data_IF_112870682078
#
_entry.id   IF_112870682078
#
_cell.length_a   1.000
_cell.length_b   1.000
_cell.length_c   1.000
_cell.angle_alpha   90.00
_cell.angle_beta   90.00
_cell.angle_gamma   90.00
#
_symmetry.space_group_name_H-M   'P 1'
#
loop_
_entity.id
_entity.type
_entity.pdbx_description
1 polymer ?
#
# COMPACT_ATOMS: atom_id res chain seq x y z
N UNK A 1 -12.99 -8.36 -29.37
CA UNK A 1 -14.05 -7.16 -29.63
C UNK A 1 -13.43 -6.22 -29.49
N UNK A 2 -14.01 -5.10 -29.95
CA UNK A 2 -13.43 -3.56 -29.98
C UNK A 2 -14.06 -2.92 -29.00
N UNK A 3 -13.28 -2.42 -28.25
CA UNK A 3 -13.78 -1.14 -27.26
C UNK A 3 -15.00 -0.59 -26.81
N UNK A 4 -15.67 -0.12 -28.04
CA UNK A 4 -17.13 -0.05 -28.53
C UNK A 4 -18.02 -0.49 -27.66
N UNK A 5 -17.65 -1.80 -27.55
CA UNK A 5 -19.23 -2.67 -26.94
C UNK A 5 -18.71 -3.10 -25.83
N UNK A 6 -17.97 -1.80 -24.60
CA UNK A 6 -18.34 -2.37 -23.44
C UNK A 6 -18.95 -1.42 -22.96
N UNK A 7 -19.47 -0.10 -23.36
CA UNK A 7 -19.95 0.47 -22.90
C UNK A 7 -21.89 0.79 -23.29
N UNK A 8 -22.10 -0.72 -22.53
CA UNK A 8 -23.78 -0.56 -22.72
C UNK A 8 -24.53 0.10 -21.84
N UNK A 9 -25.56 1.00 -22.17
CA UNK A 9 -26.53 2.06 -21.17
C UNK A 9 -27.18 0.80 -20.14
N UNK A 10 -27.14 0.81 -19.37
CA UNK A 10 -28.06 0.05 -18.14
C UNK A 10 -27.82 0.65 -16.66
N UNK A 11 -28.80 1.47 -16.53
CA UNK A 11 -29.68 1.57 -15.07
C UNK A 11 -30.54 0.53 -14.73
N UNK A 12 -30.49 -0.31 -13.71
CA UNK A 12 -31.18 -0.93 -13.02
C UNK A 12 -31.89 -0.63 -11.39
N UNK A 13 -32.60 0.19 -11.51
CA UNK A 13 -33.32 0.60 -9.99
C UNK A 13 -33.62 -0.08 -9.35
N UNK A 14 -33.03 -0.04 -7.69
CA UNK A 14 -34.12 -0.26 -6.88
C UNK A 14 -33.73 0.76 -5.87
N UNK A 15 -34.74 2.04 -5.54
CA UNK A 15 -34.84 2.56 -4.84
C UNK A 15 -34.83 4.46 -4.69
N UNK A 16 -35.27 5.20 -4.97
CA UNK A 16 -35.74 6.59 -4.77
C UNK A 16 -34.97 7.56 -5.76
N UNK A 17 -34.87 7.65 -6.99
CA UNK A 17 -34.79 8.92 -7.84
C UNK A 17 -34.16 10.25 -7.09
N UNK A 18 -33.06 10.18 -7.62
CA UNK A 18 -32.20 10.94 -7.33
C UNK A 18 -30.75 11.33 -8.69
N UNK A 19 -31.42 11.29 -9.80
CA UNK A 19 -30.61 11.97 -10.96
C UNK A 19 -29.99 12.79 -11.07
N UNK A 20 -30.28 13.82 -10.10
CA UNK A 20 -30.07 15.45 -9.47
C UNK A 20 -28.88 15.38 -8.55
N UNK A 21 -28.66 13.91 -7.17
CA UNK A 21 -28.14 14.64 -6.03
C UNK A 21 -26.91 14.65 -6.58
N UNK A 22 -26.13 15.74 -5.84
CA UNK A 22 -25.03 16.00 -6.25
C UNK A 22 -23.81 15.50 -5.25
N UNK A 23 -22.90 14.85 -5.72
CA UNK A 23 -22.40 13.66 -4.60
C UNK A 23 -20.96 14.15 -4.30
N UNK A 24 -20.42 15.29 -5.64
CA UNK A 24 -19.05 15.89 -4.79
C UNK A 24 -19.40 17.56 -4.45
N UNK A 25 -18.14 17.59 -4.21
CA UNK A 25 -18.29 19.12 -3.69
C UNK A 25 -18.12 20.37 -4.93
N UNK A 26 -17.83 19.80 -6.26
CA UNK A 26 -17.86 19.99 -7.19
C UNK A 26 -19.26 20.39 -8.06
N UNK A 27 -20.35 19.41 -7.44
CA UNK A 27 -21.58 19.84 -7.55
C UNK A 27 -21.65 18.64 -8.63
N UNK A 28 -20.88 17.24 -8.83
CA UNK A 28 -21.75 16.64 -10.05
C UNK A 28 -22.70 15.41 -9.50
N UNK A 29 -23.40 14.69 -10.20
CA UNK A 29 -23.82 13.84 -9.81
C UNK A 29 -23.24 12.45 -10.00
N UNK A 30 -24.08 11.12 -9.16
CA UNK A 30 -23.47 9.98 -9.87
C UNK A 30 -23.37 10.08 -11.51
N UNK A 31 -24.14 9.96 -12.00
CA UNK A 31 -24.52 9.36 -13.46
C UNK A 31 -23.68 10.80 -14.46
N UNK A 32 -23.00 11.59 -13.63
CA UNK A 32 -21.83 12.65 -14.44
C UNK A 32 -20.19 12.18 -14.57
N UNK A 33 -20.40 11.76 -13.03
CA UNK A 33 -19.24 10.93 -12.52
C UNK A 33 -18.91 9.48 -13.17
N UNK A 34 -20.08 8.51 -13.13
CA UNK A 34 -19.95 7.26 -14.00
C UNK A 34 -19.43 7.59 -15.35
N UNK A 35 -20.05 8.80 -16.04
CA UNK A 35 -19.87 9.26 -17.63
C UNK A 35 -17.85 9.68 -17.60
N UNK A 36 -17.56 10.18 -16.62
CA UNK A 36 -15.98 10.61 -16.40
C UNK A 36 -15.64 9.57 -16.53
N UNK A 37 -15.92 8.19 -15.61
CA UNK A 37 -15.56 7.14 -15.78
C UNK A 37 -14.89 6.27 -16.75
N UNK A 38 -16.16 6.17 -17.38
CA UNK A 38 -16.28 5.30 -18.44
C UNK A 38 -14.99 6.35 -19.72
N UNK A 39 -15.23 7.44 -19.67
CA UNK A 39 -14.21 7.83 -20.87
C UNK A 39 -12.93 7.92 -20.88
N UNK A 40 -12.41 7.67 -19.02
CA UNK A 40 -11.19 7.38 -18.82
C UNK A 40 -10.89 5.98 -18.99
N UNK A 41 -12.11 5.32 -18.62
CA UNK A 41 -11.73 3.64 -19.37
C UNK A 41 -10.87 3.48 -20.42
N UNK A 42 -11.62 4.27 -21.65
CA UNK A 42 -11.27 3.98 -23.22
C UNK A 42 -10.25 4.78 -23.11
N UNK A 43 -9.90 5.99 -22.66
CA UNK A 43 -8.66 6.21 -23.21
C UNK A 43 -6.91 6.26 -22.26
N UNK A 44 -7.41 5.29 -21.07
CA UNK A 44 -6.57 4.88 -20.48
C UNK A 44 -6.52 3.52 -21.05
N UNK A 45 -7.44 2.72 -21.57
CA UNK A 45 -7.51 1.43 -22.17
C UNK A 45 -6.95 0.10 -20.20
N UNK A 46 -7.95 0.64 -19.37
CA UNK A 46 -7.86 0.01 -18.51
C UNK A 46 -9.41 -0.89 -18.27
N UNK A 47 -9.32 -1.90 -18.13
CA UNK A 47 -10.47 -2.94 -17.89
C UNK A 47 -11.83 -2.31 -16.92
N UNK A 48 -11.62 -1.33 -15.58
CA UNK A 48 -12.34 -1.08 -15.09
C UNK A 48 -11.80 -0.02 -14.09
N UNK A 49 -12.54 0.69 -13.22
CA UNK A 49 -12.43 1.72 -11.75
C UNK A 49 -13.20 1.93 -11.20
N UNK A 50 -13.13 2.00 -9.72
CA UNK A 50 -13.58 1.79 -8.40
C UNK A 50 -13.18 3.27 -8.11
N UNK A 51 -14.60 3.85 -7.62
CA UNK A 51 -14.28 5.41 -7.08
C UNK A 51 -15.57 5.59 -5.73
N UNK A 52 -14.89 6.25 -4.94
CA UNK A 52 -15.66 6.33 -3.42
C UNK A 52 -15.58 7.52 -2.93
N UNK A 53 -16.52 8.59 -2.65
CA UNK A 53 -16.79 9.38 -2.52
C UNK A 53 -17.45 9.62 -1.31
N UNK A 54 -16.97 10.15 -0.13
CA UNK A 54 -17.10 9.97 1.26
C UNK A 54 -17.42 11.99 1.37
N UNK A 55 -18.36 12.14 2.25
CA UNK A 55 -18.73 13.82 2.81
C UNK A 55 -18.81 12.97 3.98
N UNK A 56 -19.26 14.32 4.94
CA UNK A 56 -20.02 14.73 6.31
C UNK A 56 -21.37 13.46 6.46
N UNK A 57 -22.05 13.68 5.23
CA UNK A 57 -23.35 12.87 5.11
C UNK A 57 -23.24 11.21 5.09
N UNK A 58 -22.54 11.51 3.92
CA UNK A 58 -22.87 10.07 3.06
C UNK A 58 -21.32 9.60 2.56
N UNK A 59 -21.57 8.47 2.02
CA UNK A 59 -20.65 7.82 1.09
C UNK A 59 -21.39 6.94 -0.26
N UNK A 60 -20.88 7.33 -1.17
CA UNK A 60 -20.96 6.79 -2.67
C UNK A 60 -20.19 6.12 -3.10
N UNK A 61 -20.44 5.32 -3.55
CA UNK A 61 -19.48 3.88 -4.41
C UNK A 61 -19.98 3.65 -5.85
N UNK A 62 -19.36 4.06 -6.91
CA UNK A 62 -19.20 3.90 -8.20
C UNK A 62 -18.39 2.70 -8.89
N UNK A 63 -18.39 2.12 -9.46
CA UNK A 63 -17.85 0.65 -10.33
C UNK A 63 -18.34 1.14 -11.29
N UNK A 64 -17.07 0.51 -12.46
CA UNK A 64 -17.47 0.57 -14.09
C UNK A 64 -16.37 -0.09 -14.80
N UNK A 65 -16.65 -0.53 -15.93
CA UNK A 65 -15.94 -1.37 -16.86
C UNK A 65 -16.20 -3.34 -16.25
N UNK A 66 -15.26 -4.03 -16.40
CA UNK A 66 -15.66 -4.94 -16.68
C UNK A 66 -14.21 -6.08 -15.70
N UNK A 67 -13.98 -6.76 -14.67
CA UNK A 67 -13.40 -7.41 -13.72
C UNK A 67 -12.15 -7.95 -14.70
N UNK A 68 -12.46 -8.65 -15.37
CA UNK A 68 -11.27 -8.90 -16.73
C UNK A 68 -11.85 -8.71 -18.20
N UNK A 69 -10.17 -8.50 -18.63
CA UNK A 69 -10.68 -8.14 -20.19
C UNK A 69 -10.71 -9.55 -20.36
N UNK A 70 -12.14 -9.78 -21.58
CA UNK A 70 -12.67 -10.71 -22.56
C UNK A 70 -13.16 -11.45 -21.98
N UNK A 71 -14.14 -10.69 -20.64
CA UNK A 71 -14.74 -11.58 -19.91
C UNK A 71 -16.11 -10.26 -19.54
N UNK A 72 -17.45 -10.59 -19.34
CA UNK A 72 -18.30 -10.00 -19.80
C UNK A 72 -19.22 -9.79 -18.24
N UNK A 73 -18.37 -10.23 -16.90
CA UNK A 73 -18.51 -9.92 -15.40
C UNK A 73 -18.01 -8.13 -15.16
N UNK A 74 -19.42 -7.52 -14.88
CA UNK A 74 -18.81 -6.38 -14.71
C UNK A 74 -18.63 -6.23 -13.49
N UNK A 75 -17.85 -4.80 -13.10
CA UNK A 75 -17.80 -4.68 -11.18
C UNK A 75 -18.64 -4.00 -10.61
N UNK A 76 -18.44 -4.81 -9.80
CA UNK A 76 -19.76 -4.48 -7.87
C UNK A 76 -18.68 -3.40 -6.85
N UNK A 77 -19.83 -2.87 -6.51
CA UNK A 77 -19.18 -2.58 -4.86
C UNK A 77 -18.26 -3.04 -4.38
N UNK A 78 -18.94 -3.94 -3.86
CA UNK A 78 -18.22 -5.56 -2.87
C UNK A 78 -17.08 -6.09 -3.76
N UNK A 79 -16.55 -5.61 -4.73
CA UNK A 79 -15.13 -6.04 -5.77
C UNK A 79 -14.00 -5.81 -4.58
N UNK A 80 -13.03 -6.81 -4.38
CA UNK A 80 -12.03 -6.54 -3.82
C UNK A 80 -11.33 -6.26 -4.56
N UNK A 81 -10.15 -5.17 -4.72
CA UNK A 81 -8.92 -4.52 -5.34
C UNK A 81 -7.87 -4.67 -4.63
N UNK A 82 -6.28 -4.55 -5.08
CA UNK A 82 -5.56 -4.50 -4.58
C UNK A 82 -5.15 -2.97 -4.35
N UNK A 83 -5.07 -3.04 -3.43
CA UNK A 83 -4.97 -1.31 -2.54
C UNK A 83 -3.40 -1.18 -2.67
N UNK A 84 -2.91 -0.73 -3.51
CA UNK A 84 -1.05 -1.00 -3.59
C UNK A 84 -0.56 -0.34 -2.74
N UNK A 85 0.59 0.29 -3.07
CA UNK A 85 1.05 1.49 -2.01
C UNK A 85 0.58 1.88 -0.80
N UNK A 86 -0.96 1.90 -0.74
CA UNK A 86 -1.43 2.58 0.47
C UNK A 86 -1.32 1.50 1.89
N UNK A 87 -0.89 0.34 1.56
CA UNK A 87 -0.81 -0.01 2.53
C UNK A 87 0.59 0.28 3.41
N UNK A 88 1.38 1.55 3.04
CA UNK A 88 2.39 2.31 3.63
C UNK A 88 1.41 3.10 4.76
N UNK A 89 0.34 3.60 4.47
CA UNK A 89 -0.71 4.68 5.42
C UNK A 89 -0.93 3.81 6.74
N UNK A 90 -1.39 2.16 6.04
CA UNK A 90 -1.76 1.26 7.61
C UNK A 90 -0.85 1.19 8.54
N UNK A 91 0.78 0.64 7.69
CA UNK A 91 1.75 0.63 8.81
C UNK A 91 1.84 1.88 9.59
N UNK A 92 1.86 2.59 8.69
CA UNK A 92 2.73 4.23 10.00
C UNK A 92 0.89 4.28 10.68
N UNK A 93 -0.34 4.02 10.19
CA UNK A 93 -1.17 4.05 11.65
C UNK A 93 -0.87 2.94 12.45
N UNK A 94 -0.80 2.23 12.00
CA UNK A 94 -0.40 1.49 13.40
C UNK A 94 0.85 1.79 14.15
N UNK A 95 2.01 2.35 13.59
CA UNK A 95 3.26 2.57 14.47
C UNK A 95 2.99 3.79 15.22
N UNK A 96 1.90 4.97 14.47
CA UNK A 96 1.40 5.58 15.19
C UNK A 96 0.78 5.33 16.60
N UNK A 97 -0.40 4.34 16.43
CA UNK A 97 -1.02 3.71 17.81
C UNK A 97 0.41 3.20 18.47
N UNK A 98 0.98 2.53 18.52
CA UNK A 98 1.73 1.75 19.36
C UNK A 98 2.60 2.77 20.05
N UNK A 99 3.48 3.96 18.96
CA UNK A 99 3.76 4.97 19.79
C UNK A 99 2.96 5.62 20.71
N UNK A 100 1.88 6.39 20.25
CA UNK A 100 0.87 6.77 21.24
C UNK A 100 0.48 5.76 22.86
N UNK A 101 0.57 4.44 22.79
CA UNK A 101 0.53 3.50 23.75
C UNK A 101 2.34 3.77 24.28
N UNK A 102 2.75 4.36 24.03
CA UNK A 102 4.41 4.01 24.59
C UNK A 102 4.98 2.80 24.49
N UNK A 103 4.59 2.31 23.48
CA UNK A 103 5.37 0.88 22.85
C UNK A 103 6.62 1.33 21.99
N UNK A 104 6.36 1.82 21.23
CA UNK A 104 7.74 2.74 20.57
C UNK A 104 8.04 3.76 20.83
N UNK A 105 8.80 4.28 20.40
CA UNK A 105 9.44 5.76 20.09
C UNK A 105 9.91 5.87 19.14
N UNK A 106 9.77 7.17 18.56
CA UNK A 106 10.56 7.49 17.04
C UNK A 106 11.75 7.63 16.92
N UNK A 107 12.16 8.05 17.62
CA UNK A 107 13.87 8.13 18.74
C UNK A 107 14.29 6.43 18.87
N UNK A 108 13.65 5.43 18.76
CA UNK A 108 14.69 4.14 19.07
C UNK A 108 14.62 3.52 18.11
N UNK A 109 16.29 3.33 18.22
CA UNK A 109 17.27 2.86 17.36
C UNK A 109 16.91 1.39 17.07
N UNK A 110 17.47 1.19 15.76
CA UNK A 110 17.22 -0.36 14.95
C UNK A 110 17.79 -1.79 15.92
N UNK A 111 18.84 -0.91 16.51
CA UNK A 111 19.46 -2.19 17.18
C UNK A 111 18.58 -2.80 18.95
N UNK A 112 18.00 -1.93 18.81
CA UNK A 112 17.18 -2.14 20.55
C UNK A 112 15.75 -2.60 19.80
N UNK A 113 15.49 -2.08 18.53
CA UNK A 113 14.34 -2.75 18.30
C UNK A 113 14.24 -4.05 17.72
N UNK A 114 15.11 -4.62 17.35
CA UNK A 114 15.69 -6.07 16.29
C UNK A 114 16.76 -6.37 17.16
N UNK A 115 16.87 -6.93 18.29
CA UNK A 115 18.11 -7.50 19.00
C UNK A 115 18.54 -8.65 18.19
N UNK A 116 17.96 -9.54 17.92
CA UNK A 116 17.64 -10.73 16.95
C UNK A 116 18.79 -10.68 15.73
N UNK A 117 18.73 -8.90 15.18
CA UNK A 117 19.60 -9.04 14.18
C UNK A 117 21.08 -8.32 14.19
N UNK A 118 21.26 -8.12 15.55
CA UNK A 118 22.67 -7.71 15.76
C UNK A 118 23.70 -7.92 15.34
N UNK A 119 23.93 -9.28 15.06
CA UNK A 119 25.32 -9.94 15.05
C UNK A 119 25.30 -9.90 13.40
N UNK A 120 24.63 -9.83 12.56
CA UNK A 120 24.34 -9.74 10.69
C UNK A 120 24.57 -7.85 11.12
N UNK A 121 23.54 -7.21 11.92
CA UNK A 121 23.61 -5.84 11.63
C UNK A 121 24.75 -5.05 11.75
N UNK A 122 25.23 -4.38 10.18
CA UNK A 122 26.16 -3.76 9.68
C UNK A 122 25.78 -2.36 10.61
N UNK A 123 27.51 -2.15 11.11
CA UNK A 123 27.21 -0.61 11.94
C UNK A 123 26.45 0.66 11.68
N UNK A 124 26.57 0.64 10.37
CA UNK A 124 25.98 1.62 9.66
C UNK A 124 24.39 2.03 9.85
N UNK A 125 23.61 0.47 10.34
CA UNK A 125 22.17 0.49 10.47
C UNK A 125 21.90 0.97 12.19
N UNK A 126 22.81 0.53 12.95
CA UNK A 126 22.29 0.40 14.09
C UNK A 126 21.84 1.24 14.64
N UNK A 127 22.11 2.51 14.34
CA UNK A 127 21.35 4.42 14.63
C UNK A 127 20.29 4.53 13.89
N UNK A 128 19.86 3.54 12.69
CA UNK A 128 19.02 4.19 12.36
C UNK A 128 17.62 3.95 12.94
N UNK A 129 16.97 4.96 13.24
CA UNK A 129 15.74 4.95 14.17
C UNK A 129 14.35 4.90 13.22
N UNK A 130 13.36 4.73 13.88
CA UNK A 130 11.76 4.75 13.37
C UNK A 130 11.34 5.97 12.58
N UNK A 131 11.49 6.77 12.99
CA UNK A 131 11.67 8.28 12.76
C UNK A 131 12.30 8.49 11.06
N UNK A 132 13.53 7.86 10.63
CA UNK A 132 14.29 7.96 9.57
C UNK A 132 13.59 7.03 8.60
N UNK A 133 13.36 5.51 9.04
CA UNK A 133 12.43 4.32 8.44
C UNK A 133 11.16 4.97 7.65
N UNK A 134 10.18 5.74 8.46
CA UNK A 134 8.93 6.13 8.28
C UNK A 134 9.20 7.08 7.19
N UNK A 135 10.12 8.25 7.45
CA UNK A 135 10.33 9.81 6.62
C UNK A 135 11.41 9.31 5.31
N UNK A 136 11.60 8.24 5.40
CA UNK A 136 12.22 7.17 3.71
C UNK A 136 13.90 7.93 4.02
N UNK A 137 14.52 8.27 4.97
CA UNK A 137 15.39 8.93 4.90
C UNK A 137 16.46 7.58 5.88
N UNK A 138 16.09 6.62 5.79
CA UNK A 138 17.29 5.90 6.65
C UNK A 138 18.40 5.35 5.99
N UNK A 139 18.25 5.63 4.48
CA UNK A 139 19.55 5.34 3.78
C UNK A 139 19.89 3.61 3.15
N UNK A 140 18.51 3.03 3.62
CA UNK A 140 18.96 1.88 3.62
C UNK A 140 18.41 1.94 1.79
N UNK A 141 18.66 0.38 1.39
CA UNK A 141 18.37 0.88 0.02
C UNK A 141 17.00 0.58 -0.40
N UNK A 142 16.55 0.99 -1.84
CA UNK A 142 15.37 0.70 -2.63
C UNK A 142 15.16 -0.36 -3.07
N UNK A 143 16.13 -1.28 -3.21
CA UNK A 143 16.22 -2.44 -3.99
C UNK A 143 15.66 -4.07 -3.23
N UNK A 144 15.13 -4.54 -3.44
CA UNK A 144 14.85 -5.71 -2.67
C UNK A 144 15.99 -6.73 -2.76
N UNK A 145 16.87 -7.32 -1.88
CA UNK A 145 17.96 -7.91 -2.08
C UNK A 145 17.74 -9.28 -2.81
N UNK A 146 18.42 -9.76 -3.36
CA UNK A 146 18.47 -10.76 -3.90
C UNK A 146 18.81 -11.79 -2.75
N UNK A 147 18.15 -12.95 -2.27
CA UNK A 147 18.20 -14.04 -1.84
C UNK A 147 18.79 -15.51 -2.51
N UNK A 148 19.46 -16.46 -1.83
CA UNK A 148 19.73 -17.64 -1.98
C UNK A 148 18.70 -18.53 -2.39
N UNK A 149 18.21 -18.59 -4.18
CA UNK A 149 17.35 -19.08 -4.69
C UNK A 149 16.96 -18.52 -5.73
N UNK A 150 17.34 -17.04 -5.87
CA UNK A 150 16.71 -16.12 -6.94
C UNK A 150 16.18 -14.61 -6.65
N UNK A 151 15.20 -13.77 -7.25
CA UNK A 151 14.88 -12.87 -6.63
C UNK A 151 13.80 -12.75 -5.58
N UNK A 152 14.24 -11.99 -4.58
CA UNK A 152 13.12 -12.07 -3.22
C UNK A 152 11.62 -11.68 -3.48
N UNK A 153 11.99 -10.79 -5.02
CA UNK A 153 10.20 -10.36 -5.28
C UNK A 153 9.57 -11.44 -5.78
N UNK A 154 9.95 -12.38 -6.36
CA UNK A 154 9.67 -13.69 -7.00
C UNK A 154 9.16 -14.75 -6.01
N UNK A 155 9.72 -14.14 -4.89
CA UNK A 155 10.00 -15.68 -3.56
C UNK A 155 8.95 -15.50 -2.79
N UNK A 156 8.61 -14.03 -2.24
CA UNK A 156 7.70 -13.32 -1.22
C UNK A 156 6.29 -13.70 -1.62
N UNK A 157 6.01 -14.27 -2.67
CA UNK A 157 4.46 -14.92 -3.54
C UNK A 157 4.28 -16.22 -2.40
N UNK A 158 5.62 -16.40 -2.49
CA UNK A 158 5.55 -18.11 -1.99
C UNK A 158 6.26 -18.69 -0.57
N UNK A 159 6.75 -17.55 -0.32
CA UNK A 159 7.21 -17.90 1.51
C UNK A 159 5.99 -17.61 2.68
N UNK A 160 6.31 -17.72 3.36
CA UNK A 160 5.36 -17.28 4.83
C UNK A 160 5.98 -16.09 5.02
N UNK A 161 5.02 -14.88 5.16
CA UNK A 161 5.15 -13.94 5.59
C UNK A 161 6.06 -13.31 6.31
N UNK A 162 6.30 -14.44 7.65
CA UNK A 162 7.47 -13.89 8.69
C UNK A 162 8.68 -14.13 7.80
N UNK A 163 8.43 -15.12 7.26
CA UNK A 163 9.93 -15.63 6.96
C UNK A 163 10.59 -15.08 5.58
N UNK A 164 9.78 -14.58 4.72
CA UNK A 164 9.96 -13.28 3.81
C UNK A 164 10.70 -12.16 4.53
N UNK A 165 10.02 -11.52 5.52
CA UNK A 165 10.66 -10.53 6.67
C UNK A 165 11.89 -10.91 7.07
N UNK A 166 12.21 -11.60 7.69
CA UNK A 166 13.20 -12.54 8.37
C UNK A 166 14.61 -12.37 7.38
N UNK A 167 14.20 -12.98 6.05
CA UNK A 167 15.18 -13.08 4.64
C UNK A 167 15.71 -12.11 4.49
N UNK A 168 14.52 -11.16 3.74
CA UNK A 168 14.75 -9.37 3.60
C UNK A 168 15.69 -8.59 4.60
N UNK A 169 15.73 -8.79 5.82
CA UNK A 169 16.27 -8.14 7.15
C UNK A 169 18.08 -8.56 7.49
N UNK A 170 18.31 -10.04 7.23
CA UNK A 170 19.32 -10.91 7.40
C UNK A 170 20.21 -10.11 5.75
N UNK A 171 19.14 -10.08 4.97
CA UNK A 171 20.20 -9.98 3.41
C UNK A 171 20.56 -8.56 3.38
N UNK A 172 19.54 -7.18 3.96
CA UNK A 172 19.87 -5.88 4.58
C UNK A 172 20.38 -5.39 5.10
N UNK A 173 20.92 -6.41 6.33
CA UNK A 173 21.36 -5.88 7.04
C UNK A 173 23.15 -6.30 7.37
N UNK A 174 23.44 -7.74 6.72
CA UNK A 174 24.66 -7.79 5.87
C UNK A 174 25.54 -7.16 5.34
N UNK A 175 24.61 -5.71 4.62
CA UNK A 175 25.43 -4.67 3.65
C UNK A 175 25.95 -3.52 4.80
N UNK A 176 26.20 -2.34 4.42
CA UNK A 176 26.63 -1.18 4.82
C UNK A 176 24.80 -0.13 4.23
N UNK A 177 24.49 0.74 4.65
CA UNK A 177 23.34 1.52 4.29
C UNK A 177 24.35 2.56 2.57
N UNK A 178 23.03 2.64 1.79
CA UNK A 178 23.72 3.03 0.80
C UNK A 178 24.21 4.76 0.92
N UNK A 179 23.24 5.48 2.04
CA UNK A 179 23.74 6.69 2.39
C UNK A 179 23.62 6.47 3.32
N UNK A 180 24.16 8.21 4.33
CA UNK A 180 24.04 8.18 5.76
C UNK A 180 22.24 8.49 6.35
N UNK A 181 22.11 7.37 7.19
CA UNK A 181 21.21 7.79 8.00
C UNK A 181 20.51 9.39 8.41
N UNK A 182 19.64 9.77 8.01
CA UNK A 182 18.97 10.72 8.13
C UNK A 182 19.32 12.08 7.34
N UNK A 183 20.25 11.41 6.04
CA UNK A 183 20.91 12.67 5.28
C UNK A 183 20.42 12.93 3.52
N UNK A 184 19.16 12.45 3.76
CA UNK A 184 18.84 12.25 2.33
C UNK A 184 17.45 11.30 2.59
N UNK A 185 16.33 11.07 1.39
CA UNK A 185 15.47 10.77 0.87
C UNK A 185 15.47 9.74 -0.06
N UNK A 186 14.65 8.34 0.17
CA UNK A 186 14.75 7.51 -0.89
C UNK A 186 13.15 7.10 -0.98
N UNK A 187 12.45 7.86 -1.63
CA UNK A 187 11.11 7.89 -1.79
C UNK A 187 10.83 6.50 -2.54
N UNK A 188 9.33 5.40 -1.96
CA UNK A 188 8.99 4.47 -1.83
C UNK A 188 10.10 3.19 -2.08
N UNK A 189 10.88 3.44 -0.68
CA UNK A 189 11.42 2.23 0.04
C UNK A 189 10.69 1.48 0.64
N UNK A 190 10.59 0.32 -0.38
CA UNK A 190 9.10 -0.77 0.50
C UNK A 190 9.91 -1.73 0.88
N UNK A 191 11.65 -1.89 1.37
CA UNK A 191 12.32 -2.50 2.59
C UNK A 191 12.52 -1.70 3.36
N UNK A 192 11.91 -0.15 3.66
CA UNK A 192 11.95 0.13 4.66
C UNK A 192 10.55 -0.13 5.73
N UNK A 193 9.98 -0.59 4.80
CA UNK A 193 7.73 -1.07 5.34
C UNK A 193 8.09 -2.25 5.80
N UNK A 194 8.96 -3.11 5.02
CA UNK A 194 9.17 -4.50 5.60
C UNK A 194 10.05 -4.88 6.98
N UNK A 195 10.95 -3.87 7.38
CA UNK A 195 11.45 -3.70 8.30
C UNK A 195 10.43 -3.05 9.52
N UNK A 196 9.44 -2.00 8.87
CA UNK A 196 8.65 -1.24 9.73
C UNK A 196 7.76 -2.48 10.46
N UNK A 197 7.25 -3.56 9.35
CA UNK A 197 6.69 -4.57 9.37
C UNK A 197 7.06 -5.61 10.36
N UNK A 198 7.99 -5.80 10.54
CA UNK A 198 8.65 -6.90 10.94
C UNK A 198 8.55 -6.14 12.78
N UNK A 199 9.07 -5.01 12.53
CA UNK A 199 9.27 -4.57 14.31
C UNK A 199 7.93 -4.64 15.08
N UNK A 200 6.69 -3.94 13.96
CA UNK A 200 5.52 -3.82 14.34
C UNK A 200 5.42 -5.65 15.00
N UNK A 201 5.43 -6.28 13.71
CA UNK A 201 5.42 -7.73 14.52
C UNK A 201 6.15 -8.47 15.73
N UNK A 202 7.37 -7.58 15.88
CA UNK A 202 8.34 -8.24 17.66
C UNK A 202 6.93 -8.01 17.98
N UNK A 203 6.85 -6.42 18.65
CA UNK A 203 6.39 -5.43 19.28
C UNK A 203 4.83 -6.24 19.74
N UNK A 204 3.91 -6.45 18.66
CA UNK A 204 2.90 -6.82 19.18
C UNK A 204 2.58 -8.80 19.23
N UNK A 205 3.85 -9.09 18.89
CA UNK A 205 4.39 -11.00 19.32
C UNK A 205 4.13 -11.11 20.47
N UNK A 206 4.47 -9.89 21.35
CA UNK A 206 5.25 -9.87 22.56
C UNK A 206 4.01 -10.34 24.02
N UNK A 207 2.65 -9.76 23.10
CA UNK A 207 1.63 -10.20 24.64
C UNK A 207 1.29 -11.88 24.17
#
# INVERSE_FOLDING_TARGET
MPYDDILGDFSQDHASNSSEVKITPSGLTKAQVESRIKDLLIKSQIPAAAVVIISSERRTTIGCGIRKHGYNAKVTPDDTWMVGPMSSTMVSLILARLIERKLLSWSDPLEDLLPDFLDVMHLSHRKTNLKMLSSHSSGITTKLPEIKGGDLAATLVSLDSREGRRRTLESVFSRPSERTPGTGSAYRNAVNLIILAAIIETTTSSE
#
